data_IF_927128598042
#
_entry.id   IF_927128598042
#
_cell.length_a   1.000
_cell.length_b   1.000
_cell.length_c   1.000
_cell.angle_alpha   90.00
_cell.angle_beta   90.00
_cell.angle_gamma   90.00
#
_symmetry.space_group_name_H-M   'P 1'
#
loop_
_entity.id
_entity.type
_entity.pdbx_description
1 polymer ?
#
# COMPACT_ATOMS: atom_id res chain seq x y z
N UNK A 1 -21.81 26.34 -55.91
CA UNK A 1 -22.47 27.24 -54.85
C UNK A 1 -23.56 26.99 -54.04
N UNK A 2 -23.14 27.17 -52.68
CA UNK A 2 -23.11 28.02 -51.74
C UNK A 2 -22.44 27.13 -50.31
N UNK A 3 -21.20 27.59 -50.22
CA UNK A 3 -20.48 26.77 -48.82
C UNK A 3 -21.16 27.49 -47.52
N UNK A 4 -21.29 27.34 -46.11
CA UNK A 4 -21.24 27.83 -44.98
C UNK A 4 -20.40 27.09 -44.06
N UNK A 5 -19.64 27.79 -43.42
CA UNK A 5 -18.47 27.00 -42.28
C UNK A 5 -19.03 27.56 -40.60
N UNK A 6 -18.89 26.67 -39.98
CA UNK A 6 -18.94 26.74 -38.46
C UNK A 6 -18.02 25.65 -37.76
N UNK A 7 -17.46 25.96 -37.46
CA UNK A 7 -16.47 25.75 -35.98
C UNK A 7 -17.07 24.63 -34.91
N UNK A 8 -15.58 24.05 -34.63
CA UNK A 8 -15.40 22.95 -33.89
C UNK A 8 -15.81 23.39 -32.55
N UNK A 9 -16.57 22.49 -31.65
CA UNK A 9 -16.01 22.53 -29.81
C UNK A 9 -15.98 21.50 -29.61
N UNK A 10 -14.78 20.73 -28.92
CA UNK A 10 -14.80 19.28 -28.31
C UNK A 10 -15.09 19.47 -27.01
N UNK A 11 -15.88 18.22 -26.95
CA UNK A 11 -16.71 18.08 -25.89
C UNK A 11 -15.57 17.83 -24.54
N UNK A 12 -15.39 18.65 -23.11
CA UNK A 12 -14.67 18.07 -22.16
C UNK A 12 -15.45 16.36 -21.64
N UNK A 13 -14.35 15.92 -21.10
CA UNK A 13 -14.67 14.45 -20.32
C UNK A 13 -14.81 15.45 -18.95
N UNK A 14 -16.43 14.45 -18.72
CA UNK A 14 -16.83 14.82 -17.46
C UNK A 14 -16.34 13.85 -16.31
N UNK A 15 -15.82 14.34 -15.20
CA UNK A 15 -15.37 13.42 -14.17
C UNK A 15 -16.46 13.36 -13.30
N UNK A 16 -16.96 12.02 -12.17
CA UNK A 16 -17.71 12.01 -11.17
C UNK A 16 -17.38 12.66 -9.90
N UNK A 17 -18.43 13.31 -10.06
CA UNK A 17 -18.67 14.32 -8.39
C UNK A 17 -18.56 13.34 -7.31
N UNK A 18 -17.56 13.56 -6.12
CA UNK A 18 -18.00 13.05 -4.99
C UNK A 18 -18.57 13.54 -3.87
N UNK A 19 -19.71 12.73 -3.41
CA UNK A 19 -20.45 13.72 -3.10
C UNK A 19 -20.34 14.26 -1.39
N UNK A 20 -20.82 15.05 -1.08
CA UNK A 20 -20.30 16.04 0.24
C UNK A 20 -21.28 15.42 1.06
N UNK A 21 -20.89 15.06 2.43
CA UNK A 21 -21.69 14.47 3.24
C UNK A 21 -22.16 15.90 4.36
N UNK A 22 -23.11 16.55 4.09
CA UNK A 22 -23.97 17.61 4.91
C UNK A 22 -24.24 16.65 6.05
N UNK A 23 -23.84 16.99 7.32
CA UNK A 23 -24.80 16.62 8.68
C UNK A 23 -25.36 17.65 9.27
N UNK A 24 -26.66 18.25 9.05
CA UNK A 24 -27.39 19.08 9.48
C UNK A 24 -27.94 18.73 11.30
N UNK A 25 -26.99 19.65 12.29
CA UNK A 25 -27.38 19.55 13.68
C UNK A 25 -28.07 21.26 13.83
N UNK A 26 -29.44 20.91 14.52
CA UNK A 26 -30.19 21.58 14.51
C UNK A 26 -29.51 22.76 15.86
N UNK A 27 -29.51 23.54 16.47
CA UNK A 27 -29.95 24.43 17.65
C UNK A 27 -30.40 25.54 17.82
N UNK A 28 -31.52 26.15 18.30
CA UNK A 28 -31.47 27.76 18.90
C UNK A 28 -30.84 28.09 19.09
N UNK A 29 -30.86 29.68 19.13
CA UNK A 29 -29.86 30.68 20.32
C UNK A 29 -28.60 30.95 20.37
N UNK A 30 -28.33 32.28 19.93
CA UNK A 30 -27.73 33.32 20.27
C UNK A 30 -26.38 32.76 21.17
N UNK A 31 -25.39 33.74 20.70
CA UNK A 31 -24.24 34.28 21.22
C UNK A 31 -22.52 34.15 20.50
N UNK A 32 -21.69 35.08 21.19
CA UNK A 32 -20.65 35.60 19.88
C UNK A 32 -19.12 35.10 19.88
N UNK A 33 -19.13 34.02 19.20
CA UNK A 33 -18.28 33.74 18.76
C UNK A 33 -17.82 33.48 17.37
N UNK A 34 -16.99 34.29 16.71
CA UNK A 34 -16.94 33.98 14.97
C UNK A 34 -15.58 33.30 15.04
N UNK A 35 -16.04 31.31 14.86
CA UNK A 35 -16.06 30.45 14.64
C UNK A 35 -15.75 30.22 13.29
N UNK A 36 -14.57 31.15 12.64
CA UNK A 36 -14.82 30.77 10.76
C UNK A 36 -14.29 29.72 10.18
N UNK A 37 -15.71 28.90 10.07
CA UNK A 37 -15.39 27.63 9.52
C UNK A 37 -13.94 27.38 8.50
N UNK A 38 -12.74 27.29 8.61
CA UNK A 38 -11.91 27.40 7.86
C UNK A 38 -11.85 26.13 6.87
N UNK A 39 -12.42 26.08 5.77
CA UNK A 39 -12.53 25.19 4.94
C UNK A 39 -11.23 25.11 4.19
N UNK A 40 -10.24 24.13 4.84
CA UNK A 40 -9.07 23.92 4.07
C UNK A 40 -9.27 22.99 3.24
N UNK A 41 -9.14 23.63 1.51
CA UNK A 41 -8.93 22.77 0.38
C UNK A 41 -7.81 21.81 0.85
N UNK A 42 -7.87 20.67 1.23
CA UNK A 42 -6.51 19.67 0.86
C UNK A 42 -5.44 20.52 -0.54
N UNK A 43 -4.52 20.66 0.18
CA UNK A 43 -3.36 21.61 -0.76
C UNK A 43 -3.52 19.63 -1.35
N UNK A 44 -3.83 19.66 -2.43
CA UNK A 44 -3.63 18.52 -3.71
C UNK A 44 -1.76 18.38 -4.01
N UNK A 45 -1.19 18.39 -3.15
CA UNK A 45 0.86 18.09 -3.31
C UNK A 45 0.20 17.32 -4.37
N UNK A 46 0.46 17.51 -5.92
CA UNK A 46 1.12 16.95 -7.14
C UNK A 46 2.13 16.33 -7.12
N UNK A 47 3.23 16.71 -6.16
CA UNK A 47 4.42 15.64 -5.90
C UNK A 47 3.80 14.20 -4.94
N UNK A 48 3.07 14.24 -3.69
CA UNK A 48 2.50 13.17 -3.49
C UNK A 48 1.88 12.26 -4.58
N UNK A 49 1.20 12.94 -5.24
CA UNK A 49 0.36 11.71 -6.10
C UNK A 49 0.83 11.48 -7.14
N UNK A 50 2.83 11.53 -7.81
CA UNK A 50 2.98 11.30 -8.80
C UNK A 50 4.22 10.15 -8.12
N UNK A 51 4.54 10.33 -6.62
CA UNK A 51 5.32 9.30 -6.20
C UNK A 51 4.45 8.01 -5.86
N UNK A 52 3.56 8.13 -5.61
CA UNK A 52 2.48 7.14 -5.18
C UNK A 52 2.39 6.53 -6.55
N UNK A 53 1.69 7.05 -7.43
CA UNK A 53 1.85 6.23 -8.91
C UNK A 53 3.00 5.64 -9.60
N UNK A 54 4.50 6.07 -9.21
CA UNK A 54 5.82 5.59 -9.69
C UNK A 54 5.45 4.18 -8.42
N UNK A 55 5.60 4.44 -7.42
CA UNK A 55 5.75 3.07 -6.55
C UNK A 55 4.49 1.83 -6.75
N UNK A 56 3.30 2.08 -7.41
CA UNK A 56 2.60 0.91 -7.53
C UNK A 56 2.55 0.92 -8.69
N UNK A 57 3.17 1.54 -10.10
CA UNK A 57 3.39 1.36 -11.21
C UNK A 57 5.22 -0.07 -10.66
N UNK A 58 5.37 0.60 -9.66
CA UNK A 58 7.00 -0.29 -9.81
C UNK A 58 6.37 -1.56 -9.05
N UNK A 59 5.48 -1.84 -7.99
CA UNK A 59 5.20 -2.53 -7.26
C UNK A 59 4.39 -3.78 -8.51
N UNK A 60 3.47 -3.10 -9.40
CA UNK A 60 3.15 -3.94 -10.89
C UNK A 60 3.94 -4.66 -11.19
N UNK A 61 5.08 -3.76 -11.81
CA UNK A 61 6.17 -4.31 -12.78
C UNK A 61 6.82 -5.32 -12.23
N UNK A 62 7.23 -5.68 -10.54
CA UNK A 62 7.65 -6.85 -9.96
C UNK A 62 6.73 -7.97 -9.74
N UNK A 63 6.15 -7.88 -9.28
CA UNK A 63 4.40 -8.73 -9.15
C UNK A 63 4.15 -9.47 -10.27
N UNK A 64 4.07 -8.62 -11.48
CA UNK A 64 4.62 -9.45 -13.07
C UNK A 64 5.09 -10.89 -12.85
N UNK A 65 6.00 -10.74 -12.39
CA UNK A 65 7.13 -12.24 -12.42
C UNK A 65 6.19 -13.22 -11.81
N UNK A 66 4.97 -13.17 -11.17
CA UNK A 66 4.31 -14.09 -10.46
C UNK A 66 4.91 -15.08 -8.93
N UNK A 67 5.94 -14.49 -8.68
CA UNK A 67 7.15 -14.88 -7.41
C UNK A 67 6.02 -14.48 -6.20
N UNK A 68 5.15 -12.95 -6.37
CA UNK A 68 4.24 -12.67 -5.17
C UNK A 68 3.40 -13.44 -5.07
N UNK A 69 2.25 -13.76 -5.88
CA UNK A 69 1.57 -14.52 -5.65
C UNK A 69 1.68 -16.19 -5.14
N UNK A 70 2.95 -16.62 -5.99
CA UNK A 70 3.25 -17.83 -5.02
C UNK A 70 3.88 -17.78 -3.83
N UNK A 71 4.86 -16.85 -3.18
CA UNK A 71 4.99 -16.33 -2.14
C UNK A 71 3.49 -15.79 -1.31
N UNK A 72 2.01 -15.50 -1.70
CA UNK A 72 1.30 -15.34 -0.87
C UNK A 72 0.81 -16.76 -0.82
N UNK A 73 0.42 -17.64 -1.65
CA UNK A 73 0.08 -18.86 -1.78
C UNK A 73 0.61 -19.62 -0.72
N UNK A 74 2.05 -19.60 -0.54
CA UNK A 74 2.51 -20.25 0.50
C UNK A 74 2.45 -19.79 1.97
N UNK A 75 2.13 -18.17 1.95
CA UNK A 75 2.15 -17.58 3.19
C UNK A 75 0.65 -18.51 3.85
N UNK A 76 -0.54 -18.54 3.06
CA UNK A 76 -2.10 -19.00 3.36
C UNK A 76 -1.64 -20.46 3.58
N UNK A 77 -1.38 -21.47 2.48
CA UNK A 77 -0.69 -22.70 2.71
C UNK A 77 0.12 -23.34 4.09
N UNK A 78 0.55 -22.51 4.63
CA UNK A 78 1.26 -22.55 5.67
C UNK A 78 0.23 -21.98 6.95
N UNK A 79 -0.20 -21.05 7.10
CA UNK A 79 -1.20 -20.62 7.97
C UNK A 79 -2.64 -21.59 8.10
N UNK A 80 -3.28 -21.96 7.04
CA UNK A 80 -4.08 -22.68 6.91
C UNK A 80 -4.52 -24.02 6.99
N UNK A 81 -3.09 -24.60 6.22
CA UNK A 81 -2.63 -26.12 6.14
C UNK A 81 -3.28 -26.27 5.07
N UNK A 82 -3.19 -27.74 4.58
CA UNK A 82 -3.99 -28.72 3.57
C UNK A 82 -5.49 -28.60 3.08
N UNK A 83 -6.47 -28.30 4.58
CA UNK A 83 -7.83 -28.41 4.77
C UNK A 83 -7.66 -26.59 3.96
N UNK A 84 -7.24 -25.63 4.17
CA UNK A 84 -7.08 -24.23 3.85
C UNK A 84 -8.92 -23.88 5.03
N UNK A 85 -8.43 -24.40 6.31
CA UNK A 85 -9.77 -23.85 6.97
C UNK A 85 -9.35 -23.47 8.79
N UNK A 86 -9.67 -22.05 8.40
CA UNK A 86 -9.33 -21.69 10.14
C UNK A 86 -10.25 -22.38 10.91
N UNK A 87 -9.99 -23.11 12.05
CA UNK A 87 -11.16 -23.49 12.71
C UNK A 87 -11.57 -23.08 14.14
N UNK A 88 -11.50 -22.00 14.65
CA UNK A 88 -11.41 -21.05 15.12
C UNK A 88 -12.55 -20.21 14.69
N UNK A 89 -12.83 -19.35 13.81
CA UNK A 89 -13.34 -18.49 12.86
C UNK A 89 -14.49 -19.62 12.40
N UNK A 90 -14.42 -21.02 12.03
CA UNK A 90 -15.64 -21.55 11.50
C UNK A 90 -16.28 -21.90 12.90
N UNK A 91 -15.71 -22.22 13.97
CA UNK A 91 -16.56 -22.70 15.18
C UNK A 91 -17.67 -21.30 15.55
N UNK A 92 -17.26 -20.01 15.33
CA UNK A 92 -17.39 -18.92 15.91
C UNK A 92 -18.68 -18.63 14.79
N UNK A 93 -18.61 -18.77 14.21
CA UNK A 93 -19.78 -18.55 12.60
C UNK A 93 -19.53 -16.72 12.30
N UNK A 94 -18.12 -16.75 11.99
CA UNK A 94 -17.90 -15.35 12.03
C UNK A 94 -18.05 -15.57 10.16
N UNK A 95 -18.91 -16.16 9.77
CA UNK A 95 -19.43 -15.92 8.15
C UNK A 95 -20.76 -15.05 8.28
N UNK A 96 -21.73 -15.22 8.97
CA UNK A 96 -22.74 -13.90 9.00
C UNK A 96 -22.44 -12.62 9.14
N UNK A 97 -21.61 -12.17 9.35
CA UNK A 97 -21.22 -10.63 10.23
C UNK A 97 -20.51 -10.27 9.12
N UNK A 98 -20.62 -8.87 8.74
CA UNK A 98 -19.70 -7.76 8.28
C UNK A 98 -19.15 -7.24 8.76
N UNK A 99 -17.84 -6.94 9.73
CA UNK A 99 -16.87 -5.86 10.10
C UNK A 99 -16.14 -4.62 9.39
N UNK A 100 -15.48 -4.04 9.94
CA UNK A 100 -15.03 -3.29 9.69
C UNK A 100 -13.48 -3.53 10.47
N UNK A 101 -12.40 -3.69 10.22
CA UNK A 101 -10.81 -3.83 10.87
C UNK A 101 -10.18 -2.18 10.70
N UNK A 102 -9.35 -2.42 11.29
CA UNK A 102 -8.27 -0.75 11.48
C UNK A 102 -7.03 -1.12 11.40
N UNK A 103 -6.25 -1.17 10.38
CA UNK A 103 -4.83 -1.67 10.57
C UNK A 103 -4.08 -0.20 11.05
N UNK A 104 -3.94 -0.61 12.50
CA UNK A 104 -3.15 0.45 13.19
C UNK A 104 -1.85 0.28 13.48
N UNK A 105 -0.66 1.38 13.59
CA UNK A 105 0.65 1.43 13.79
C UNK A 105 1.05 1.29 15.16
N UNK A 106 1.61 -0.05 15.98
CA UNK A 106 2.32 0.24 16.69
C UNK A 106 3.40 1.10 17.45
N UNK A 107 4.05 1.00 16.43
CA UNK A 107 5.44 1.93 16.55
C UNK A 107 5.45 3.36 15.06
N UNK A 108 6.30 4.23 15.17
CA UNK A 108 6.60 5.32 14.46
C UNK A 108 7.67 4.30 13.11
N UNK A 109 6.72 4.61 11.75
CA UNK A 109 7.26 4.01 10.63
C UNK A 109 6.87 4.62 9.22
N UNK A 110 8.27 4.18 8.24
CA UNK A 110 7.80 4.55 6.82
C UNK A 110 6.90 3.00 6.19
N UNK A 111 6.19 3.36 5.66
CA UNK A 111 5.13 2.89 5.73
C UNK A 111 5.23 2.13 3.94
N UNK A 112 5.21 0.61 4.06
CA UNK A 112 5.10 -0.20 2.77
C UNK A 112 4.78 -1.39 3.06
N UNK A 113 4.58 -1.50 1.71
CA UNK A 113 3.56 -3.24 1.10
C UNK A 113 1.72 -2.97 1.63
N UNK A 114 1.51 -1.85 1.53
CA UNK A 114 -0.06 -1.59 0.96
C UNK A 114 -0.68 -2.31 -0.32
N UNK A 115 0.33 -1.89 -1.33
CA UNK A 115 -0.04 -2.32 -2.63
C UNK A 115 -0.03 -3.50 -3.27
N UNK A 116 0.51 -4.42 -1.84
CA UNK A 116 0.11 -6.40 -2.23
C UNK A 116 -0.64 -6.55 -0.99
N UNK A 117 -1.65 -5.32 -0.48
CA UNK A 117 -2.38 -5.95 0.11
C UNK A 117 -3.66 -6.86 -0.69
N UNK A 118 -3.89 -6.24 -1.53
CA UNK A 118 -5.32 -6.71 -2.55
C UNK A 118 -4.89 -8.31 -3.54
N UNK A 119 -3.77 -8.17 -3.60
CA UNK A 119 -3.44 -9.48 -4.61
C UNK A 119 -3.46 -10.57 -3.32
N UNK A 120 -2.92 -10.10 -2.19
CA UNK A 120 -2.99 -11.62 -1.07
C UNK A 120 -4.34 -11.50 -0.58
N UNK A 121 -5.17 -10.52 -0.54
CA UNK A 121 -6.75 -10.89 -0.60
C UNK A 121 -7.29 -11.75 -1.10
N UNK A 122 -7.30 -11.39 -2.59
CA UNK A 122 -7.80 -12.68 -3.52
C UNK A 122 -7.29 -13.66 -3.56
N UNK A 123 -5.93 -14.13 -3.01
CA UNK A 123 -5.06 -15.66 -2.87
C UNK A 123 -5.82 -16.28 -1.67
N UNK A 124 -6.12 -15.60 -0.27
CA UNK A 124 -6.76 -15.81 0.28
C UNK A 124 -8.22 -16.14 -0.20
N UNK A 125 -8.80 -15.92 -0.80
CA UNK A 125 -10.46 -15.93 -1.30
C UNK A 125 -11.53 -14.95 -1.14
N UNK A 126 -10.69 -14.17 -0.69
CA UNK A 126 -11.42 -12.71 -1.96
C UNK A 126 -12.59 -12.08 -0.53
N UNK A 127 -13.54 -11.20 -0.95
CA UNK A 127 -14.71 -11.25 0.01
C UNK A 127 -14.62 -9.77 1.03
N UNK A 128 -13.07 -9.37 1.09
CA UNK A 128 -12.34 -8.51 1.68
C UNK A 128 -12.39 -7.20 0.69
N UNK A 129 -12.92 -6.00 1.44
CA UNK A 129 -12.14 -4.76 0.30
C UNK A 129 -11.12 -3.54 1.52
N UNK A 130 -10.06 -3.84 0.90
CA UNK A 130 -9.22 -3.30 1.24
C UNK A 130 -9.01 -1.54 0.84
N UNK A 131 -8.92 -0.60 2.42
CA UNK A 131 -9.15 0.96 1.48
C UNK A 131 -7.70 1.41 2.64
N UNK A 132 -6.75 1.95 1.82
CA UNK A 132 -5.93 2.47 2.15
C UNK A 132 -6.22 3.85 2.69
N UNK A 133 -5.47 4.40 3.92
CA UNK A 133 -5.69 5.60 4.47
C UNK A 133 -4.23 6.01 4.84
N UNK A 134 -2.96 5.43 4.28
CA UNK A 134 -2.14 5.94 4.42
C UNK A 134 -1.32 5.45 2.51
N UNK A 135 -0.37 6.22 2.20
CA UNK A 135 0.83 5.74 1.03
C UNK A 135 2.15 5.38 1.07
N UNK A 136 1.95 3.95 0.42
CA UNK A 136 3.76 3.50 0.94
C UNK A 136 4.79 4.25 0.14
N UNK A 137 6.05 4.25 1.20
CA UNK A 137 6.69 5.20 1.13
C UNK A 137 6.11 6.77 1.97
N UNK A 138 5.31 6.89 2.42
CA UNK A 138 4.82 7.58 3.43
C UNK A 138 5.37 7.59 5.12
N UNK A 139 6.00 8.18 5.92
CA UNK A 139 6.25 8.31 7.33
C UNK A 139 4.18 8.29 7.69
N UNK A 140 4.57 7.72 9.27
CA UNK A 140 3.52 7.65 10.29
C UNK A 140 4.06 7.09 11.15
N UNK A 141 3.04 7.69 12.14
CA UNK A 141 3.51 7.18 13.79
C UNK A 141 2.44 6.27 14.72
N UNK A 142 3.34 5.60 15.31
CA UNK A 142 2.35 5.14 16.92
C UNK A 142 0.82 5.44 16.62
N UNK A 143 -0.04 4.75 16.73
CA UNK A 143 -1.42 5.16 16.75
C UNK A 143 -2.22 5.20 15.69
N UNK A 144 -1.44 5.94 14.20
CA UNK A 144 -2.25 6.19 13.15
C UNK A 144 -2.70 4.96 12.54
N UNK A 145 -3.93 4.86 11.98
CA UNK A 145 -4.65 3.79 10.82
C UNK A 145 -4.05 4.24 9.79
N UNK A 146 -3.55 3.29 8.87
CA UNK A 146 -2.54 3.20 7.45
C UNK A 146 -3.87 2.31 6.93
N UNK A 147 -4.87 1.54 7.01
CA UNK A 147 -5.77 0.97 5.93
C UNK A 147 -6.88 0.78 7.09
N UNK A 148 -7.98 -0.13 6.14
CA UNK A 148 -9.08 -0.72 6.56
C UNK A 148 -9.71 -1.55 5.94
N UNK A 149 -10.07 -3.02 6.39
CA UNK A 149 -10.59 -4.20 5.74
C UNK A 149 -11.87 -3.99 6.29
N UNK A 150 -12.93 -4.20 5.26
CA UNK A 150 -14.19 -4.23 5.11
C UNK A 150 -14.37 -5.56 4.46
N UNK A 151 -15.70 -6.52 5.49
CA UNK A 151 -15.88 -7.51 5.00
C UNK A 151 -16.42 -8.22 5.67
N UNK A 152 -16.81 -9.58 5.93
CA UNK A 152 -17.11 -11.05 6.21
C UNK A 152 -16.22 -11.04 7.42
N UNK A 153 -16.31 -11.20 8.83
CA UNK A 153 -15.75 -10.91 10.31
C UNK A 153 -14.48 -12.51 9.85
N UNK A 154 -14.75 -13.17 9.47
CA UNK A 154 -13.98 -14.55 9.17
C UNK A 154 -13.34 -14.46 8.23
N UNK A 155 -13.03 -13.98 7.07
CA UNK A 155 -12.45 -14.03 5.84
C UNK A 155 -11.16 -12.78 6.63
N UNK A 156 -11.75 -11.68 7.76
CA UNK A 156 -10.71 -10.64 8.00
C UNK A 156 -9.82 -11.04 9.34
N UNK A 157 -10.62 -11.77 10.11
CA UNK A 157 -9.67 -12.41 10.71
C UNK A 157 -8.64 -13.43 10.40
N UNK A 158 -8.92 -14.54 9.55
CA UNK A 158 -8.15 -15.47 8.85
C UNK A 158 -7.02 -14.59 7.98
N UNK A 159 -7.03 -13.40 7.18
CA UNK A 159 -6.33 -12.83 6.56
C UNK A 159 -5.44 -11.74 7.19
N UNK A 160 -6.01 -11.65 8.69
CA UNK A 160 -5.02 -10.73 9.53
C UNK A 160 -3.91 -10.81 9.72
N UNK A 161 -3.08 -11.91 10.21
CA UNK A 161 -1.77 -12.10 10.80
C UNK A 161 -1.20 -12.09 9.37
N UNK A 162 -1.54 -12.81 8.07
CA UNK A 162 -0.35 -12.24 7.07
C UNK A 162 -0.58 -11.28 6.49
N UNK A 163 -1.55 -10.57 6.69
CA UNK A 163 -1.19 -9.15 6.20
C UNK A 163 -0.58 -8.19 7.28
N UNK A 164 -0.38 -8.38 8.54
CA UNK A 164 0.49 -7.85 9.77
C UNK A 164 2.06 -8.41 9.49
N UNK A 165 2.26 -8.74 9.37
CA UNK A 165 3.36 -10.00 9.22
C UNK A 165 4.35 -9.67 7.93
N UNK A 166 3.41 -9.58 6.87
CA UNK A 166 3.81 -8.54 5.44
C UNK A 166 4.26 -7.38 6.15
N UNK A 167 3.31 -6.63 6.22
CA UNK A 167 3.41 -4.83 6.89
C UNK A 167 4.17 -5.02 7.97
N UNK A 168 4.55 -5.41 8.70
CA UNK A 168 5.63 -5.23 9.42
C UNK A 168 6.93 -5.14 9.18
N UNK A 169 7.19 -6.65 8.47
CA UNK A 169 8.60 -6.94 7.65
C UNK A 169 8.55 -5.99 6.71
N UNK A 170 7.91 -5.33 5.79
CA UNK A 170 8.29 -4.10 4.53
C UNK A 170 8.43 -3.31 5.64
N UNK A 171 7.80 -2.47 6.15
CA UNK A 171 7.90 -1.33 6.76
C UNK A 171 9.15 -1.34 7.90
N UNK A 172 9.67 -2.12 8.38
CA UNK A 172 10.81 -2.24 8.94
C UNK A 172 12.12 -2.40 8.22
N UNK A 173 11.89 -2.77 6.82
CA UNK A 173 12.87 -2.49 5.96
C UNK A 173 12.80 -1.17 5.04
N UNK A 174 11.68 -0.51 5.27
CA UNK A 174 11.33 0.73 4.27
C UNK A 174 12.37 1.92 5.50
N UNK A 175 12.06 1.50 6.95
CA UNK A 175 12.14 2.76 7.88
C UNK A 175 13.66 2.93 7.92
N UNK A 176 14.31 1.04 8.28
CA UNK A 176 15.62 1.28 8.16
C UNK A 176 16.36 1.89 6.91
N UNK A 177 15.84 1.63 5.51
CA UNK A 177 16.46 1.98 4.37
C UNK A 177 16.37 3.39 4.73
N UNK A 178 15.07 4.36 5.38
CA UNK A 178 14.96 5.63 5.43
C UNK A 178 16.43 6.28 6.72
N UNK A 179 16.33 5.78 7.20
CA UNK A 179 17.58 6.02 8.38
C UNK A 179 18.62 6.02 7.29
N UNK A 180 19.08 5.16 7.21
CA UNK A 180 20.51 5.19 5.97
C UNK A 180 20.59 6.44 5.38
N UNK A 181 19.56 6.76 4.15
CA UNK A 181 19.54 7.59 3.35
C UNK A 181 19.40 9.02 4.19
N UNK A 182 19.00 9.29 5.24
CA UNK A 182 18.98 10.42 6.24
C UNK A 182 20.54 10.48 6.49
N UNK A 183 21.15 9.16 7.10
CA UNK A 183 22.29 9.26 7.47
C UNK A 183 23.95 9.61 6.19
N UNK A 184 23.27 9.03 4.87
CA UNK A 184 24.46 9.20 4.12
C UNK A 184 23.94 10.84 3.25
N UNK A 185 23.22 11.33 3.30
CA UNK A 185 22.88 12.80 2.80
C UNK A 185 22.15 12.82 1.41
N UNK A 186 22.20 13.62 1.18
CA UNK A 186 21.45 13.84 -0.43
C UNK A 186 22.42 13.88 -1.59
N UNK A 187 24.02 13.50 -1.48
CA UNK A 187 25.00 13.23 -2.61
C UNK A 187 24.88 11.96 -2.72
N UNK A 188 25.03 10.94 -1.82
CA UNK A 188 24.96 9.64 -1.88
C UNK A 188 23.86 8.67 -2.04
N UNK A 189 23.30 7.58 -2.66
CA UNK A 189 22.95 6.66 -2.55
C UNK A 189 22.70 5.14 -2.21
N UNK A 190 21.79 5.28 -1.28
CA UNK A 190 21.72 4.12 -0.77
C UNK A 190 20.97 2.81 -1.49
N UNK A 191 22.03 1.54 -1.96
CA UNK A 191 21.76 0.52 -2.85
C UNK A 191 21.87 -0.51 -2.12
N UNK A 192 20.32 -1.33 -2.15
CA UNK A 192 20.29 -3.08 -1.79
C UNK A 192 21.12 -3.36 -2.38
N UNK A 193 20.95 -5.00 -2.38
CA UNK A 193 21.86 -6.14 -2.68
C UNK A 193 21.00 -7.14 -2.80
N UNK A 194 21.45 -8.07 -3.39
CA UNK A 194 21.11 -9.90 -3.13
C UNK A 194 20.69 -10.53 -2.45
N UNK A 195 21.28 -9.88 -0.95
CA UNK A 195 21.09 -10.49 0.17
C UNK A 195 20.16 -10.20 1.20
N UNK A 196 19.10 -10.52 0.04
CA UNK A 196 17.37 -10.51 0.65
C UNK A 196 16.78 -12.09 1.26
N UNK A 197 16.06 -11.86 2.00
CA UNK A 197 15.32 -13.23 2.52
C UNK A 197 14.68 -13.76 1.18
N UNK A 198 15.13 -15.75 0.90
CA UNK A 198 14.75 -16.15 0.10
C UNK A 198 13.28 -16.08 -0.55
N UNK A 199 12.53 -16.00 -1.46
CA UNK A 199 11.14 -15.66 -2.16
C UNK A 199 11.00 -14.37 -1.74
N UNK A 200 11.38 -13.77 -0.86
CA UNK A 200 10.71 -12.51 -0.64
C UNK A 200 11.88 -10.81 -1.17
N UNK A 201 12.32 -11.50 -1.85
CA UNK A 201 13.36 -10.67 -2.64
C UNK A 201 12.71 -9.43 -3.35
N UNK A 202 11.48 -9.31 -4.01
CA UNK A 202 10.82 -8.64 -4.54
C UNK A 202 10.22 -7.55 -3.86
N UNK A 203 9.47 -8.03 -2.86
CA UNK A 203 8.73 -6.79 -1.66
C UNK A 203 10.12 -5.97 -1.03
N UNK A 204 11.43 -6.69 -0.52
CA UNK A 204 12.12 -6.38 0.39
C UNK A 204 12.70 -5.27 -0.49
N UNK A 205 13.01 -5.21 -2.19
CA UNK A 205 13.67 -4.22 -2.91
C UNK A 205 12.46 -3.00 -3.31
N UNK A 206 11.49 -3.44 -3.41
CA UNK A 206 10.26 -2.37 -3.16
C UNK A 206 10.39 -1.93 -1.77
N UNK A 207 9.70 -2.45 -0.64
CA UNK A 207 10.32 -1.68 0.50
C UNK A 207 11.53 -0.89 0.59
N UNK A 208 12.55 -0.83 0.05
CA UNK A 208 14.01 -0.56 -0.06
C UNK A 208 13.32 1.12 -0.48
N UNK A 209 12.77 1.20 -2.09
CA UNK A 209 11.96 2.43 -2.69
C UNK A 209 11.68 3.15 -1.98
N UNK A 210 10.11 2.40 -1.03
CA UNK A 210 9.67 2.97 -0.07
C UNK A 210 10.41 3.95 0.71
N UNK A 211 11.38 3.14 1.46
CA UNK A 211 12.47 4.29 2.26
C UNK A 211 13.06 5.21 2.01
N UNK A 212 12.94 5.44 0.48
CA UNK A 212 14.19 6.24 -0.67
C UNK A 212 15.25 6.24 -1.13
N UNK A 213 15.32 4.04 -0.75
CA UNK A 213 16.54 3.78 -1.30
C UNK A 213 16.62 3.20 -2.50
N UNK A 214 17.86 3.30 -3.59
CA UNK A 214 17.66 2.71 -4.88
C UNK A 214 17.82 1.18 -4.89
N UNK A 215 17.45 0.78 -5.70
CA UNK A 215 17.75 -0.88 -6.29
C UNK A 215 19.07 -0.51 -7.26
N UNK A 216 19.62 -1.66 -7.12
CA UNK A 216 20.73 -2.30 -7.62
C UNK A 216 20.13 -3.44 -8.73
N UNK A 217 20.74 -4.22 -9.11
CA UNK A 217 20.40 -5.57 -9.38
C UNK A 217 19.61 -6.47 -8.97
N UNK A 218 18.51 -6.35 -9.87
CA UNK A 218 17.46 -7.47 -8.72
C UNK A 218 17.76 -9.09 -8.92
N UNK A 219 18.59 -9.91 -10.68
CA UNK A 219 19.21 -10.87 -10.42
C UNK A 219 20.32 -10.99 -10.76
N UNK A 220 20.83 -12.19 -11.02
CA UNK A 220 22.38 -12.29 -11.88
C UNK A 220 21.60 -12.44 -13.43
N UNK A 221 20.00 -12.36 -13.73
CA UNK A 221 19.90 -12.25 -15.17
C UNK A 221 19.84 -10.62 -15.83
N UNK A 222 19.93 -9.45 -14.73
CA UNK A 222 19.37 -8.21 -14.68
C UNK A 222 20.83 -7.37 -15.63
N UNK A 223 22.08 -7.46 -14.48
CA UNK A 223 23.45 -6.91 -14.76
C UNK A 223 24.48 -7.78 -14.72
N UNK A 224 25.67 -7.75 -15.26
CA UNK A 224 26.87 -8.14 -15.57
C UNK A 224 27.73 -7.54 -14.12
N UNK A 225 28.43 -8.27 -13.17
CA UNK A 225 29.43 -7.96 -12.26
C UNK A 225 30.42 -8.64 -12.46
N UNK A 226 30.94 -8.51 -12.76
CA UNK A 226 32.48 -9.23 -12.11
C UNK A 226 33.31 -8.98 -11.26
N UNK A 227 33.24 -10.23 -10.37
CA UNK A 227 33.91 -10.62 -9.80
C UNK A 227 35.46 -11.10 -9.32
N UNK A 228 36.48 -10.95 -8.34
CA UNK A 228 37.73 -11.39 -8.15
C UNK A 228 38.10 -12.86 -8.90
N UNK A 229 36.27 -14.20 -8.38
CA UNK A 229 36.16 -15.60 -8.66
C UNK A 229 36.12 -15.77 -10.49
N UNK A 230 35.57 -14.73 -11.06
CA UNK A 230 35.43 -14.32 -12.29
C UNK A 230 36.77 -14.54 -12.87
N UNK A 231 38.11 -13.72 -12.46
CA UNK A 231 38.91 -13.44 -13.00
C UNK A 231 40.14 -14.29 -12.92
N UNK A 232 39.73 -15.31 -12.02
CA UNK A 232 40.79 -16.30 -11.54
C UNK A 232 40.96 -17.82 -12.99
#
# INVERSE_FOLDING_TARGET
MSGHWRSRRRARQSHPAVPCVCSFGRSDSVGPWLGRIRCTMPEHDQSRSDQDQTLDRMYRNLAHTGLTLRLFELARDEDLGPEVLDRTAAICRTDAARALARIILGEDAYIAGLAAIPEMIEVFGGGVRFEPRSADGSPARAGDCIGQLIGPIGSIVTIERPILNLLGRLSGVASRTARFVEQAGPRVEVLDTRKTTPGLRVLEKYAVRCGGGSSHRLGLYDAVMIKDNHIA
#
